data_IF_120359876064
#
_entry.id   IF_120359876064
#
_cell.length_a   1.000
_cell.length_b   1.000
_cell.length_c   1.000
_cell.angle_alpha   90.00
_cell.angle_beta   90.00
_cell.angle_gamma   90.00
#
_symmetry.space_group_name_H-M   'P 1'
#
loop_
_entity.id
_entity.type
_entity.pdbx_description
1 polymer ?
#
# COMPACT_ATOMS: atom_id res chain seq x y z
N UNK A 1 -4.55 -2.04 0.69
CA UNK A 1 -4.63 -1.59 2.28
C UNK A 1 -4.10 -0.60 2.88
N UNK A 2 -4.34 0.31 3.45
CA UNK A 2 -4.23 1.73 4.53
C UNK A 2 -3.89 1.18 5.61
N UNK A 3 -2.78 1.33 5.90
CA UNK A 3 -2.26 1.77 7.80
C UNK A 3 -2.81 2.72 8.27
N UNK A 4 -3.49 2.47 9.37
CA UNK A 4 -4.30 3.57 10.06
C UNK A 4 -3.23 3.69 11.48
N UNK A 5 -3.04 2.60 11.93
CA UNK A 5 -1.95 2.44 13.75
C UNK A 5 -1.06 1.45 12.96
N UNK A 6 0.25 1.73 13.94
CA UNK A 6 1.62 1.18 13.85
C UNK A 6 1.30 -0.42 13.80
N UNK A 7 1.96 -1.08 12.44
CA UNK A 7 1.22 -2.18 12.19
C UNK A 7 2.94 -3.58 12.72
N UNK A 8 2.45 -4.19 13.55
CA UNK A 8 3.99 -4.99 13.64
C UNK A 8 3.42 -6.54 13.34
N UNK A 9 4.16 -7.14 12.07
CA UNK A 9 4.08 -8.08 11.64
C UNK A 9 5.39 -8.15 11.75
N UNK A 10 5.58 -9.87 12.82
CA UNK A 10 6.62 -10.15 13.69
C UNK A 10 7.24 -11.25 12.24
N UNK A 11 8.60 -11.54 12.23
CA UNK A 11 9.39 -11.74 11.45
C UNK A 11 10.14 -13.51 12.36
N UNK A 12 9.88 -13.55 13.45
CA UNK A 12 10.29 -14.11 14.23
C UNK A 12 11.42 -13.28 15.51
N UNK A 13 12.25 -14.00 16.10
CA UNK A 13 13.03 -13.77 16.97
C UNK A 13 14.01 -13.51 15.98
N UNK A 14 14.88 -13.00 15.88
CA UNK A 14 16.91 -12.28 15.20
C UNK A 14 17.59 -12.33 16.62
N UNK A 15 18.93 -12.72 16.45
CA UNK A 15 19.95 -12.26 16.67
C UNK A 15 20.46 -11.41 16.44
N UNK A 16 19.98 -10.09 16.45
CA UNK A 16 19.92 -8.85 16.05
C UNK A 16 20.00 -7.93 17.07
N UNK A 17 20.47 -6.35 16.95
CA UNK A 17 19.94 -5.21 17.49
C UNK A 17 18.55 -4.66 18.15
N UNK A 18 17.63 -5.81 16.79
CA UNK A 18 16.20 -5.74 17.38
C UNK A 18 15.46 -7.30 17.61
N UNK A 19 15.12 -7.02 18.32
CA UNK A 19 15.15 -8.64 19.76
C UNK A 19 13.57 -9.10 18.48
N UNK A 20 12.72 -8.27 18.44
CA UNK A 20 11.66 -8.99 16.99
C UNK A 20 11.42 -8.19 15.78
N UNK A 21 12.27 -8.06 15.00
CA UNK A 21 11.89 -7.65 13.43
C UNK A 21 10.40 -7.79 13.20
N UNK A 22 10.10 -6.85 12.12
CA UNK A 22 9.20 -6.90 11.03
C UNK A 22 9.41 -7.65 9.90
N UNK A 23 8.53 -8.47 9.41
CA UNK A 23 8.83 -8.80 8.21
C UNK A 23 9.82 -7.86 6.90
N UNK A 24 10.27 -8.98 6.14
CA UNK A 24 11.22 -8.25 4.94
C UNK A 24 11.44 -8.91 4.17
N UNK A 25 11.65 -8.78 2.91
CA UNK A 25 12.04 -9.17 2.12
C UNK A 25 12.96 -9.75 1.89
N UNK A 26 13.58 -11.06 1.73
CA UNK A 26 15.72 -11.05 1.87
C UNK A 26 16.09 -10.17 -0.06
N UNK A 27 15.32 -10.12 -0.45
CA UNK A 27 16.02 -9.71 -1.74
C UNK A 27 16.11 -8.41 -2.18
N UNK A 28 15.20 -7.08 -1.44
CA UNK A 28 14.89 -5.85 -1.40
C UNK A 28 15.31 -5.21 -0.13
N UNK A 29 14.97 -5.90 0.89
CA UNK A 29 14.47 -5.31 2.47
C UNK A 29 13.54 -4.94 2.55
N UNK A 30 12.42 -5.03 1.67
CA UNK A 30 11.27 -3.90 1.64
C UNK A 30 10.29 -4.67 2.83
N UNK A 31 9.51 -4.19 3.20
CA UNK A 31 8.51 -4.76 4.54
C UNK A 31 7.71 -5.19 4.01
N UNK A 32 6.85 -6.38 4.29
CA UNK A 32 5.92 -6.85 3.37
C UNK A 32 4.86 -7.16 4.85
N UNK A 33 3.75 -7.80 4.39
CA UNK A 33 2.97 -8.54 4.95
C UNK A 33 2.30 -9.53 4.10
N UNK A 34 3.33 -11.04 5.25
CA UNK A 34 3.08 -12.28 4.48
C UNK A 34 1.41 -12.72 4.20
N UNK A 35 1.08 -13.60 3.33
CA UNK A 35 -0.40 -13.90 3.08
C UNK A 35 -1.15 -14.47 3.62
N UNK A 36 -0.03 -15.32 4.54
CA UNK A 36 -1.01 -16.28 6.05
C UNK A 36 -1.48 -15.96 6.47
N UNK A 37 -0.47 -14.68 7.05
CA UNK A 37 -0.75 -13.77 8.13
C UNK A 37 -2.08 -13.03 7.97
N UNK A 38 -2.32 -12.42 6.48
CA UNK A 38 -3.37 -11.99 6.21
C UNK A 38 -4.74 -12.90 6.35
N UNK A 39 -4.55 -14.13 5.21
CA UNK A 39 -5.46 -15.22 5.54
C UNK A 39 -6.31 -15.42 6.60
N UNK A 40 -5.06 -15.14 7.85
CA UNK A 40 -5.49 -15.80 8.98
C UNK A 40 -6.25 -14.81 10.03
N UNK A 41 -6.22 -13.13 9.89
CA UNK A 41 -7.10 -12.33 10.38
C UNK A 41 -8.26 -12.30 9.16
N UNK A 42 -8.30 -12.52 8.07
CA UNK A 42 -9.96 -12.40 7.21
C UNK A 42 -10.27 -14.14 7.83
N UNK A 43 -9.79 -14.76 8.45
CA UNK A 43 -10.58 -16.03 8.06
C UNK A 43 -11.10 -15.56 9.66
N UNK A 44 -10.13 -15.21 10.54
CA UNK A 44 -10.65 -15.11 11.62
C UNK A 44 -12.05 -14.07 11.84
N UNK A 45 -11.81 -12.96 11.30
CA UNK A 45 -13.13 -11.67 10.56
C UNK A 45 -14.54 -12.49 10.17
N UNK A 46 -13.85 -13.73 9.47
CA UNK A 46 -15.35 -14.08 8.79
C UNK A 46 -16.08 -15.18 9.72
N UNK A 47 -15.06 -15.69 10.38
CA UNK A 47 -15.88 -16.58 11.37
C UNK A 47 -16.75 -15.89 12.25
N UNK A 48 -16.50 -14.61 12.67
CA UNK A 48 -17.47 -13.91 13.37
C UNK A 48 -18.75 -13.26 12.44
N UNK A 49 -18.62 -13.10 11.25
CA UNK A 49 -19.55 -12.55 10.40
C UNK A 49 -20.71 -13.89 9.90
N UNK A 50 -19.95 -15.11 9.68
CA UNK A 50 -20.53 -16.29 8.56
C UNK A 50 -20.79 -17.39 9.79
N UNK A 51 -21.16 -16.69 11.08
CA UNK A 51 -21.59 -17.87 11.81
C UNK A 51 -22.91 -18.62 11.77
N UNK A 52 -23.07 -18.20 10.85
CA UNK A 52 -24.97 -18.73 10.93
C UNK A 52 -25.02 -19.55 9.37
N UNK A 53 -23.61 -19.29 8.45
CA UNK A 53 -23.12 -20.40 7.12
C UNK A 53 -22.52 -21.57 7.30
N UNK A 54 -23.51 -22.60 7.65
CA UNK A 54 -22.81 -23.61 7.82
C UNK A 54 -21.47 -24.03 6.62
N UNK A 55 -20.60 -24.35 7.45
CA UNK A 55 -19.35 -24.61 6.33
C UNK A 55 -18.40 -23.70 5.39
N UNK A 56 -19.26 -22.62 4.95
CA UNK A 56 -18.35 -21.66 4.38
C UNK A 56 -17.28 -21.29 4.54
N UNK A 57 -16.98 -21.33 5.42
CA UNK A 57 -15.33 -20.94 5.96
C UNK A 57 -14.66 -21.58 6.10
N UNK A 58 -14.93 -22.94 5.70
CA UNK A 58 -13.87 -24.25 5.59
C UNK A 58 -13.22 -24.16 4.05
N UNK A 59 -15.13 -24.40 2.88
CA UNK A 59 -15.11 -24.04 1.67
C UNK A 59 -13.76 -22.99 1.28
N UNK A 60 -13.98 -21.05 2.20
CA UNK A 60 -13.10 -20.49 1.44
C UNK A 60 -11.99 -20.22 1.71
N UNK A 61 -11.39 -20.86 2.94
CA UNK A 61 -10.20 -20.95 3.42
C UNK A 61 -9.78 -21.81 3.82
N UNK A 62 -10.50 -23.16 3.69
CA UNK A 62 -9.54 -24.62 3.56
C UNK A 62 -10.38 -24.97 5.34
N UNK A 63 -9.98 -26.50 5.77
CA UNK A 63 -10.91 -26.84 6.62
C UNK A 63 -9.18 -26.35 7.77
N UNK A 64 -9.90 -26.70 9.11
CA UNK A 64 -9.39 -26.38 10.14
C UNK A 64 -7.99 -27.46 10.73
N UNK A 65 -8.96 -28.74 10.16
CA UNK A 65 -7.85 -30.22 10.91
C UNK A 65 -7.31 -30.75 9.72
N UNK A 66 -5.98 -31.05 9.69
CA UNK A 66 -5.61 -31.96 8.64
C UNK A 66 -6.18 -31.93 7.19
N UNK A 67 -4.97 -31.08 6.83
CA UNK A 67 -5.44 -30.52 4.84
C UNK A 67 -5.78 -31.85 3.81
N UNK A 68 -5.77 -32.97 4.29
CA UNK A 68 -6.34 -33.86 3.68
C UNK A 68 -7.84 -34.10 2.99
N UNK A 69 -8.96 -33.19 3.24
CA UNK A 69 -10.03 -33.36 3.10
C UNK A 69 -10.07 -32.38 1.70
N UNK A 70 -9.42 -30.80 1.86
CA UNK A 70 -9.65 -29.75 0.47
C UNK A 70 -9.19 -28.55 0.84
N UNK A 71 -8.83 -28.36 -0.35
CA UNK A 71 -7.87 -26.43 -0.38
C UNK A 71 -9.28 -25.59 -0.30
N UNK A 72 -8.60 -24.60 0.11
CA UNK A 72 -9.71 -23.56 0.36
C UNK A 72 -9.75 -22.94 -1.18
N UNK A 73 -10.59 -22.01 -1.37
CA UNK A 73 -11.08 -21.53 -2.78
C UNK A 73 -10.49 -20.52 -3.14
N UNK A 74 -9.72 -19.69 -2.42
CA UNK A 74 -8.77 -18.60 -2.46
C UNK A 74 -7.58 -18.44 -1.99
N UNK A 75 -6.49 -17.73 -2.71
CA UNK A 75 -5.35 -17.84 -2.68
C UNK A 75 -5.22 -16.31 -1.83
N UNK A 76 -3.98 -16.38 -0.62
CA UNK A 76 -3.75 -14.99 -0.42
C UNK A 76 -2.45 -14.68 -0.78
N UNK A 77 -2.08 -13.60 -1.80
CA UNK A 77 -0.69 -13.32 -2.18
C UNK A 77 -0.31 -12.29 -1.14
N UNK A 78 1.34 -12.69 -0.41
CA UNK A 78 1.90 -11.19 0.21
C UNK A 78 1.73 -9.83 0.21
N UNK A 79 0.85 -9.01 0.79
CA UNK A 79 0.84 -7.42 0.64
C UNK A 79 2.11 -6.63 0.61
N UNK A 80 3.08 -6.39 -0.32
CA UNK A 80 3.83 -5.43 -0.68
C UNK A 80 3.56 -4.48 -0.69
N UNK A 81 4.61 -3.64 -0.25
CA UNK A 81 4.78 -2.10 -0.33
C UNK A 81 5.04 -1.19 -1.55
N UNK A 82 3.87 -0.80 -1.52
CA UNK A 82 3.71 0.39 -2.69
C UNK A 82 4.03 1.61 -2.57
N UNK A 83 3.46 2.14 -1.45
CA UNK A 83 3.83 3.69 -0.70
C UNK A 83 4.26 4.21 0.60
N UNK A 84 5.45 3.99 1.07
CA UNK A 84 6.06 4.63 2.74
C UNK A 84 5.61 6.29 3.08
N UNK A 85 5.46 6.19 4.15
CA UNK A 85 4.54 8.06 4.65
C UNK A 85 6.61 7.85 4.92
N UNK A 86 6.86 8.74 4.96
CA UNK A 86 8.40 9.43 4.98
C UNK A 86 8.39 10.96 5.71
N UNK A 87 8.96 11.29 6.78
CA UNK A 87 8.91 13.11 7.11
C UNK A 87 9.07 14.03 6.17
N UNK A 88 8.53 14.67 6.15
CA UNK A 88 8.96 15.90 4.61
C UNK A 88 9.13 17.42 5.80
N UNK A 89 9.80 18.02 5.03
CA UNK A 89 10.11 19.46 6.24
C UNK A 89 8.65 20.44 5.41
N UNK A 90 8.16 20.27 4.45
CA UNK A 90 7.06 20.84 4.36
C UNK A 90 6.13 20.05 3.90
N UNK A 91 4.93 20.08 4.54
CA UNK A 91 3.86 19.14 4.89
C UNK A 91 3.92 17.99 5.56
N UNK A 92 4.65 17.83 6.73
CA UNK A 92 4.66 16.91 7.56
C UNK A 92 5.32 15.56 6.92
N UNK A 93 4.54 15.25 6.16
CA UNK A 93 4.88 14.09 5.73
C UNK A 93 4.54 13.88 4.31
N UNK A 94 5.07 13.11 3.58
CA UNK A 94 4.64 12.25 1.81
C UNK A 94 4.79 10.84 1.96
N UNK A 95 3.72 10.22 0.69
CA UNK A 95 4.01 9.38 0.26
C UNK A 95 4.64 8.63 -0.65
N UNK A 96 6.17 8.14 -0.60
CA UNK A 96 7.35 8.20 -1.33
C UNK A 96 7.23 6.51 -1.65
N UNK A 97 7.44 6.72 -3.28
CA UNK A 97 7.06 5.40 -3.81
C UNK A 97 8.55 5.02 -4.71
N UNK A 98 8.58 4.23 -5.11
CA UNK A 98 10.16 3.49 -6.40
C UNK A 98 10.33 3.20 -7.37
N UNK A 99 10.57 3.30 -8.04
CA UNK A 99 10.29 2.30 -9.48
C UNK A 99 9.98 0.94 -9.51
N UNK A 100 10.48 0.53 -8.54
CA UNK A 100 10.54 -1.09 -8.28
C UNK A 100 9.00 -1.39 -7.34
N UNK A 101 8.89 -0.79 -6.90
CA UNK A 101 7.46 -0.33 -5.98
C UNK A 101 6.32 -0.74 -6.99
N UNK A 102 6.34 -0.16 -8.04
CA UNK A 102 5.10 0.50 -9.01
C UNK A 102 5.01 -0.54 -10.10
N UNK A 103 6.42 -1.14 -10.37
CA UNK A 103 6.69 -2.30 -11.55
C UNK A 103 6.15 -3.45 -10.56
N UNK A 104 6.03 -3.93 -9.73
CA UNK A 104 5.86 -4.96 -8.84
C UNK A 104 4.49 -4.55 -8.54
N UNK A 105 3.88 -3.30 -8.53
CA UNK A 105 2.24 -3.27 -8.22
C UNK A 105 1.89 -3.59 -9.95
N UNK A 106 2.14 -3.04 -10.66
CA UNK A 106 2.00 -3.26 -12.39
C UNK A 106 1.88 -5.04 -12.24
N UNK A 107 2.96 -5.47 -12.06
CA UNK A 107 2.88 -7.07 -12.43
C UNK A 107 1.86 -8.00 -11.63
N UNK A 108 1.23 -7.61 -10.01
CA UNK A 108 0.55 -8.11 -9.48
C UNK A 108 -0.85 -7.87 -10.05
N UNK A 109 -1.13 -6.55 -10.15
CA UNK A 109 -2.36 -6.47 -11.03
C UNK A 109 -2.56 -6.88 -12.38
N UNK A 110 -1.29 -7.03 -13.27
CA UNK A 110 -1.50 -7.58 -14.43
C UNK A 110 -1.75 -9.76 -13.93
N UNK A 111 -1.41 -10.05 -12.89
CA UNK A 111 -2.01 -11.28 -12.14
C UNK A 111 -3.33 -11.47 -11.96
N UNK A 112 -3.64 -10.40 -10.87
CA UNK A 112 -5.06 -9.96 -10.70
C UNK A 112 -5.75 -9.90 -11.89
N UNK A 113 -5.46 -9.56 -13.33
CA UNK A 113 -6.62 -9.09 -14.48
C UNK A 113 -6.86 -7.62 -14.44
N UNK A 114 -5.99 -6.84 -13.65
CA UNK A 114 -6.57 -5.75 -12.87
C UNK A 114 -5.72 -4.20 -13.87
N UNK A 115 -6.38 -3.90 -15.11
CA UNK A 115 -5.61 -3.03 -16.03
C UNK A 115 -5.24 -1.35 -15.03
N UNK A 116 -4.14 -1.44 -14.99
CA UNK A 116 -3.25 -0.22 -14.55
C UNK A 116 -3.63 0.76 -15.58
N UNK A 117 -3.25 2.23 -15.40
CA UNK A 117 -2.78 3.42 -16.09
C UNK A 117 -1.02 2.65 -16.81
N UNK A 118 -0.69 2.99 -17.92
CA UNK A 118 0.95 2.69 -17.93
C UNK A 118 1.46 4.11 -17.24
N UNK A 119 2.69 3.52 -16.60
CA UNK A 119 3.29 4.60 -16.00
C UNK A 119 5.36 4.29 -17.01
N UNK A 120 5.82 5.04 -17.19
CA UNK A 120 7.23 5.32 -17.15
C UNK A 120 7.89 6.06 -15.96
N UNK A 121 8.55 5.44 -15.55
CA UNK A 121 9.29 6.36 -14.68
C UNK A 121 10.80 6.69 -15.15
N UNK A 122 11.26 7.63 -14.90
CA UNK A 122 12.84 8.27 -15.66
C UNK A 122 13.64 7.82 -15.29
N UNK A 123 14.84 7.58 -15.76
CA UNK A 123 16.03 7.39 -14.88
C UNK A 123 16.27 8.87 -14.35
N UNK A 124 16.09 8.38 -12.82
CA UNK A 124 16.58 9.27 -11.56
C UNK A 124 18.12 8.63 -11.46
N UNK A 125 18.61 10.21 -11.13
CA UNK A 125 20.20 10.06 -9.89
C UNK A 125 19.65 10.24 -8.86
N UNK A 126 20.33 9.64 -7.79
CA UNK A 126 20.29 9.43 -6.40
C UNK A 126 19.74 10.48 -5.58
N UNK A 127 20.49 11.82 -6.02
CA UNK A 127 19.47 13.11 -5.54
C UNK A 127 18.35 13.43 -6.37
N UNK A 128 18.01 12.93 -6.89
CA UNK A 128 16.58 13.32 -8.07
C UNK A 128 15.28 12.63 -7.70
N UNK A 129 13.92 13.32 -7.92
CA UNK A 129 13.15 12.79 -7.42
C UNK A 129 11.98 13.24 -8.35
N UNK A 130 10.86 12.38 -9.11
CA UNK A 130 9.30 13.05 -9.48
C UNK A 130 8.75 12.74 -8.47
N UNK A 131 8.37 14.73 -8.50
CA UNK A 131 7.08 15.19 -7.39
C UNK A 131 6.27 15.76 -8.17
N UNK A 132 5.08 14.71 -7.78
CA UNK A 132 3.51 15.14 -8.11
C UNK A 132 2.74 16.33 -7.79
N UNK A 133 3.00 16.50 -6.35
CA UNK A 133 2.64 17.47 -5.40
C UNK A 133 3.62 18.72 -5.14
N UNK A 134 3.71 20.05 -6.36
CA UNK A 134 5.26 21.07 -5.81
C UNK A 134 4.39 21.73 -4.74
N UNK A 135 3.53 21.48 -3.95
CA UNK A 135 3.06 22.31 -2.87
C UNK A 135 3.95 21.75 -1.20
N UNK A 136 4.60 20.31 -1.77
CA UNK A 136 5.40 20.02 -0.61
C UNK A 136 6.92 20.44 -0.79
N UNK A 137 7.33 21.21 -2.22
CA UNK A 137 8.53 22.02 -1.84
C UNK A 137 8.90 23.05 -1.28
N UNK A 138 9.87 23.07 -0.56
CA UNK A 138 10.55 24.17 0.19
C UNK A 138 11.03 24.70 -0.76
N UNK A 139 10.54 26.41 -0.72
CA UNK A 139 11.75 27.36 -1.65
C UNK A 139 12.89 27.37 -0.82
N UNK A 140 13.98 27.46 -1.53
CA UNK A 140 15.24 27.55 -1.23
C UNK A 140 15.34 29.24 -1.83
N UNK A 141 16.30 29.80 -1.29
CA UNK A 141 16.73 31.32 -1.73
C UNK A 141 16.71 30.97 -3.83
N UNK A 142 17.60 29.76 -4.03
CA UNK A 142 17.68 30.00 -5.48
C UNK A 142 17.14 28.67 -6.45
N UNK A 143 16.59 27.45 -5.36
CA UNK A 143 15.97 26.41 -6.01
C UNK A 143 14.47 26.10 -4.97
N UNK A 144 14.13 25.47 -5.19
CA UNK A 144 13.31 24.71 -5.01
C UNK A 144 12.92 23.22 -4.54
N UNK A 145 13.76 22.77 -3.36
CA UNK A 145 13.81 21.27 -2.95
C UNK A 145 12.88 20.09 -2.59
N UNK A 146 13.02 19.01 -2.68
CA UNK A 146 12.25 18.30 -1.56
C UNK A 146 13.04 17.45 -0.71
N UNK A 147 12.87 17.82 0.81
CA UNK A 147 13.47 17.47 1.95
C UNK A 147 12.63 16.80 2.59
N UNK A 148 13.10 14.90 2.79
CA UNK A 148 12.66 14.39 3.11
C UNK A 148 13.81 13.95 4.28
N UNK A 149 13.29 13.31 5.53
CA UNK A 149 14.45 13.82 6.69
C UNK A 149 15.54 14.32 6.80
N UNK A 150 16.19 14.07 6.28
CA UNK A 150 17.83 14.19 6.47
C UNK A 150 18.24 14.45 4.86
N UNK A 151 17.63 14.18 3.93
CA UNK A 151 17.60 13.46 2.60
C UNK A 151 16.97 15.23 1.79
N UNK A 152 18.23 15.79 0.37
CA UNK A 152 17.46 16.55 0.05
C UNK A 152 17.18 16.14 -1.76
N UNK A 153 15.87 16.00 -2.06
CA UNK A 153 15.65 15.93 -3.74
C UNK A 153 15.63 17.39 -4.72
N UNK A 154 16.42 17.12 -5.46
CA UNK A 154 15.85 18.20 -6.75
C UNK A 154 14.81 17.56 -7.51
N UNK A 155 13.59 18.18 -7.56
CA UNK A 155 12.37 17.85 -8.61
C UNK A 155 12.46 17.62 -9.89
N UNK A 156 12.49 16.91 -10.57
CA UNK A 156 12.48 16.07 -12.09
C UNK A 156 11.44 16.46 -12.72
N UNK A 157 11.02 17.39 -13.26
CA UNK A 157 10.17 17.70 -14.44
C UNK A 157 9.52 15.99 -14.74
N UNK A 158 8.87 15.33 -14.36
CA UNK A 158 8.34 13.86 -14.88
C UNK A 158 7.07 13.98 -15.65
N UNK A 159 7.22 14.30 -16.65
CA UNK A 159 5.66 13.77 -17.77
C UNK A 159 4.85 13.10 -16.35
N UNK A 160 4.20 13.33 -15.38
CA UNK A 160 3.22 13.11 -14.39
C UNK A 160 2.22 13.03 -15.13
N UNK A 161 1.39 11.70 -16.06
CA UNK A 161 0.26 11.51 -16.63
C UNK A 161 -0.66 11.85 -15.66
N UNK A 162 -1.17 12.69 -15.71
CA UNK A 162 -2.81 13.14 -15.44
C UNK A 162 -3.08 12.54 -14.39
N UNK A 163 -2.88 10.85 -14.69
CA UNK A 163 -3.66 9.88 -13.96
C UNK A 163 -3.30 9.33 -12.57
N UNK A 164 -1.70 10.08 -12.17
CA UNK A 164 -1.25 10.06 -10.98
C UNK A 164 -1.87 10.90 -9.83
N UNK A 165 -2.14 12.37 -10.42
CA UNK A 165 -2.81 13.38 -9.69
C UNK A 165 -3.89 12.94 -8.46
N UNK A 166 -4.34 11.42 -9.20
CA UNK A 166 -5.58 10.97 -7.95
C UNK A 166 -4.94 9.77 -7.66
N UNK A 167 -4.95 9.59 -6.38
CA UNK A 167 -4.72 8.03 -5.59
C UNK A 167 -5.96 7.30 -6.40
N UNK A 168 -5.95 5.70 -6.30
CA UNK A 168 -6.60 4.90 -7.00
C UNK A 168 -7.73 5.13 -5.62
N UNK A 169 -8.62 5.58 -6.19
CA UNK A 169 -9.98 5.57 -5.81
C UNK A 169 -10.13 4.07 -5.56
N UNK A 170 -10.22 4.10 -4.00
CA UNK A 170 -10.46 2.79 -3.74
C UNK A 170 -11.16 1.72 -4.65
N UNK A 171 -10.56 0.58 -5.45
CA UNK A 171 -10.62 -0.79 -6.26
C UNK A 171 -12.51 -0.65 -5.59
N UNK A 172 -13.34 -0.22 -6.51
CA UNK A 172 -14.80 -0.34 -6.55
C UNK A 172 -15.49 -1.40 -6.63
N UNK A 173 -15.37 -1.97 -5.60
CA UNK A 173 -16.74 -3.07 -5.52
C UNK A 173 -17.20 -3.97 -6.84
N UNK A 174 -16.36 -5.51 -6.99
CA UNK A 174 -17.22 -6.27 -7.05
C UNK A 174 -18.33 -5.97 -7.82
N UNK A 175 -18.96 -6.20 -9.53
CA UNK A 175 -20.24 -5.82 -9.61
C UNK A 175 -21.44 -6.93 -8.59
N UNK A 176 -22.30 -6.56 -8.02
CA UNK A 176 -23.62 -7.10 -7.83
C UNK A 176 -24.75 -6.98 -8.18
N UNK A 177 -25.58 -7.64 -8.83
CA UNK A 177 -26.50 -7.67 -9.49
C UNK A 177 -27.68 -6.89 -8.28
N UNK A 178 -28.41 -5.99 -8.53
CA UNK A 178 -29.55 -5.03 -8.67
C UNK A 178 -30.02 -4.48 -6.90
N UNK A 179 -29.47 -3.35 -7.33
CA UNK A 179 -31.13 -2.57 -6.72
C UNK A 179 -30.97 -1.40 -5.64
N UNK A 180 -30.22 0.04 -6.04
CA UNK A 180 -30.60 1.09 -4.83
C UNK A 180 -29.49 1.24 -3.80
N UNK A 181 -28.72 1.73 -3.52
CA UNK A 181 -28.61 3.22 -3.00
C UNK A 181 -27.34 3.54 -3.01
N UNK A 182 -27.21 4.97 -3.26
CA UNK A 182 -25.74 5.70 -3.44
C UNK A 182 -24.79 5.76 -1.94
N UNK A 183 -23.62 5.88 -2.40
CA UNK A 183 -22.57 6.36 -1.34
C UNK A 183 -21.79 7.34 -2.43
N UNK A 184 -21.82 8.51 -1.75
CA UNK A 184 -21.03 9.98 -2.47
C UNK A 184 -19.69 10.00 -1.74
N UNK A 185 -18.69 9.72 -1.79
CA UNK A 185 -17.56 9.91 -0.90
C UNK A 185 -16.43 10.95 -1.67
N UNK A 186 -16.89 12.46 -1.81
CA UNK A 186 -16.11 13.36 -2.42
C UNK A 186 -14.72 13.72 -1.62
N UNK A 187 -13.64 13.70 -2.28
CA UNK A 187 -12.67 14.79 -2.06
C UNK A 187 -12.22 14.89 -0.89
N UNK A 188 -10.61 14.71 -0.75
CA UNK A 188 -9.77 15.41 0.19
C UNK A 188 -9.68 16.18 1.16
N UNK A 189 -8.87 16.04 2.45
CA UNK A 189 -8.41 17.26 2.96
C UNK A 189 -6.98 17.38 2.75
N UNK A 190 -6.02 17.81 2.52
CA UNK A 190 -6.36 19.75 3.18
C UNK A 190 -5.94 19.79 4.76
N UNK A 191 -5.02 18.78 5.14
CA UNK A 191 -4.87 20.00 6.50
C UNK A 191 -4.52 21.26 6.27
N UNK A 192 -5.49 22.39 6.39
CA UNK A 192 -5.40 23.77 6.57
C UNK A 192 -4.86 23.87 8.25
N UNK A 193 -3.78 24.93 8.47
CA UNK A 193 -3.36 25.04 9.72
C UNK A 193 -4.41 25.22 10.52
N UNK A 194 -4.61 25.07 12.16
CA UNK A 194 -5.10 26.02 13.04
C UNK A 194 -4.32 26.71 13.67
N UNK A 195 -4.63 28.34 13.16
CA UNK A 195 -4.18 29.39 14.53
C UNK A 195 -4.63 30.48 14.30
N UNK A 196 -4.73 30.81 15.80
CA UNK A 196 -4.65 30.62 16.84
C UNK A 196 -5.93 30.27 17.87
#
# INVERSE_FOLDING_TARGET
MRICTPVHMGAGQALGIIDNPIQRERSTDHPYLAGSGIKGAFRHAARGLWAQENGLLDRVFGPEHDGSDHAGAISFADAQLVAFPVRSLKGVYVYATSPLALQRLARLAGVAGIALPSFSCPSLRDDEAVVLNKKVLASGRERSRLILESYAFTPVAGDADEHFKRPPTAISTLPNRKGKRAVRISTGLSMTPLTP
#
